data_IF_857138707198
#
_entry.id   IF_857138707198
#
_cell.length_a   1.000
_cell.length_b   1.000
_cell.length_c   1.000
_cell.angle_alpha   90.00
_cell.angle_beta   90.00
_cell.angle_gamma   90.00
#
_symmetry.space_group_name_H-M   'P 1'
#
loop_
_entity.id
_entity.type
_entity.pdbx_description
1 polymer ?
#
# COMPACT_ATOMS: atom_id res chain seq x y z
N UNK A 1 -14.09 3.34 -5.57
CA UNK A 1 -13.88 3.40 -4.46
C UNK A 1 -12.91 3.92 -4.04
N UNK A 2 -12.77 4.64 -3.07
CA UNK A 2 -11.42 5.24 -2.83
C UNK A 2 -10.97 5.12 -1.44
N UNK A 3 -9.69 4.26 -1.29
CA UNK A 3 -8.91 4.10 0.36
C UNK A 3 -8.35 5.23 0.62
N UNK A 4 -8.24 6.23 1.63
CA UNK A 4 -7.02 7.00 1.67
C UNK A 4 -6.42 6.70 3.39
N UNK A 5 -5.19 6.61 2.92
CA UNK A 5 -4.42 6.13 3.98
C UNK A 5 -3.98 7.77 4.76
N UNK A 6 -4.20 7.75 6.01
CA UNK A 6 -4.52 8.90 7.05
C UNK A 6 -2.75 8.76 7.53
N UNK A 7 -2.39 9.85 8.37
CA UNK A 7 -1.16 10.14 9.25
C UNK A 7 -1.27 9.06 10.02
N UNK A 8 -2.54 8.40 10.81
CA UNK A 8 -2.67 7.69 11.33
C UNK A 8 -2.15 6.35 11.48
N UNK A 9 -1.73 5.75 10.64
CA UNK A 9 -1.55 4.11 9.93
C UNK A 9 -0.29 3.81 9.95
N UNK A 10 -0.33 2.68 11.26
CA UNK A 10 0.56 2.10 11.96
C UNK A 10 0.96 0.43 11.56
N UNK A 11 1.06 0.54 9.75
CA UNK A 11 1.56 -0.26 9.27
C UNK A 11 1.05 -1.73 9.55
N UNK A 12 0.00 -1.78 9.68
CA UNK A 12 -0.99 -3.45 9.70
C UNK A 12 -1.25 -4.13 8.91
N UNK A 13 -1.17 -3.64 7.62
CA UNK A 13 -0.96 -4.61 6.51
C UNK A 13 -2.47 -4.73 6.24
N UNK A 14 -3.72 -4.40 6.66
CA UNK A 14 -5.17 -4.76 6.85
C UNK A 14 -5.83 -4.13 5.43
N UNK A 15 -5.20 -2.81 4.58
CA UNK A 15 -5.76 -2.01 3.77
C UNK A 15 -4.68 -3.05 2.20
N UNK A 16 -4.19 -3.70 2.03
CA UNK A 16 -3.75 -3.99 0.90
C UNK A 16 -4.24 -5.26 0.30
N UNK A 17 -4.80 -6.10 0.85
CA UNK A 17 -5.88 -7.74 0.59
C UNK A 17 -7.26 -6.71 -0.14
N UNK A 18 -7.48 -5.87 0.44
CA UNK A 18 -8.83 -4.85 0.41
C UNK A 18 -8.96 -3.83 -0.79
N UNK A 19 -7.75 -3.73 -1.35
CA UNK A 19 -6.91 -2.86 -2.47
C UNK A 19 -7.59 -3.56 -3.90
N UNK A 20 -8.84 -3.40 -4.34
CA UNK A 20 -9.04 -4.07 -5.65
C UNK A 20 -8.25 -3.64 -7.23
N UNK A 21 -7.14 -2.71 -6.94
CA UNK A 21 -6.71 -2.15 -8.06
C UNK A 21 -4.67 -2.23 -7.54
N UNK A 22 -4.77 -2.88 -6.55
CA UNK A 22 -3.45 -3.18 -5.77
C UNK A 22 -2.40 -2.12 -5.57
N UNK A 23 -2.96 -0.55 -5.38
CA UNK A 23 -2.49 0.88 -5.25
C UNK A 23 -1.81 1.28 -4.27
N UNK A 24 -2.03 -0.01 -2.59
CA UNK A 24 -1.44 0.28 -1.85
C UNK A 24 -0.15 -0.88 -1.54
N UNK A 25 0.93 -0.91 -0.75
CA UNK A 25 2.27 -1.29 -0.50
C UNK A 25 2.72 -0.56 0.57
N UNK A 26 3.44 -1.52 1.39
CA UNK A 26 4.49 -1.04 2.45
C UNK A 26 5.45 0.01 2.20
N UNK A 27 4.74 0.91 3.26
CA UNK A 27 5.80 1.78 2.74
C UNK A 27 7.27 2.12 3.07
N UNK A 28 7.88 1.18 3.60
CA UNK A 28 9.02 0.91 3.91
C UNK A 28 9.86 0.14 2.89
N UNK A 29 9.37 -0.45 2.12
CA UNK A 29 9.91 -0.93 0.84
C UNK A 29 10.41 -0.02 -0.05
N UNK A 30 11.42 0.11 -0.25
CA UNK A 30 12.49 1.20 -1.27
C UNK A 30 11.90 0.71 -2.44
N UNK A 31 10.99 1.71 -3.22
CA UNK A 31 10.13 2.06 -4.63
C UNK A 31 11.45 1.55 -5.21
N UNK A 32 11.80 -0.12 -5.44
CA UNK A 32 12.02 -0.82 -6.45
C UNK A 32 11.79 -1.11 -7.60
N UNK A 33 11.83 0.07 -8.47
CA UNK A 33 11.65 0.14 -9.74
C UNK A 33 11.67 -1.42 -10.77
N UNK A 34 12.47 -2.84 -9.87
CA UNK A 34 12.83 -3.66 -10.28
C UNK A 34 12.07 -4.75 -10.48
N UNK A 35 11.20 -4.59 -9.60
CA UNK A 35 9.77 -5.68 -8.97
C UNK A 35 8.45 -5.31 -10.30
N UNK A 36 8.87 -5.43 -11.22
CA UNK A 36 7.98 -4.51 -12.35
C UNK A 36 7.05 -5.29 -12.46
N UNK A 37 5.68 -4.50 -12.72
CA UNK A 37 4.19 -4.92 -12.89
C UNK A 37 3.64 -4.98 -11.79
#
# INVERSE_FOLDING_TARGET
MAIIITDECINCGACEPECPNTAIYEGADDWRYKDGT
#
